data_IF_164621277153
#
_entry.id   IF_164621277153
#
_cell.length_a   1.000
_cell.length_b   1.000
_cell.length_c   1.000
_cell.angle_alpha   90.00
_cell.angle_beta   90.00
_cell.angle_gamma   90.00
#
_symmetry.space_group_name_H-M   'P 1'
#
loop_
_entity.id
_entity.type
_entity.pdbx_description
1 polymer ?
#
# COMPACT_ATOMS: atom_id res chain seq x y z
N UNK A 1 9.95 -10.92 -9.38
CA UNK A 1 9.81 -11.60 -8.45
C UNK A 1 10.31 -13.06 -7.90
N UNK A 2 10.29 -13.44 -7.18
CA UNK A 2 11.19 -14.99 -6.66
C UNK A 2 9.94 -16.04 -7.28
N UNK A 3 10.77 -17.06 -7.81
CA UNK A 3 9.66 -18.26 -8.33
C UNK A 3 9.25 -19.06 -7.59
N UNK A 4 9.53 -19.14 -5.99
CA UNK A 4 8.69 -19.86 -5.28
C UNK A 4 7.29 -19.07 -5.24
N UNK A 5 7.13 -17.59 -4.68
CA UNK A 5 5.52 -16.78 -4.79
C UNK A 5 5.59 -16.65 -6.16
N UNK A 6 5.87 -16.68 -7.05
CA UNK A 6 5.50 -17.05 -8.68
C UNK A 6 4.21 -18.56 -8.57
N UNK A 7 5.14 -19.47 -7.80
CA UNK A 7 4.03 -20.67 -7.99
C UNK A 7 3.22 -20.76 -6.89
N UNK A 8 3.39 -19.82 -5.67
CA UNK A 8 2.31 -20.18 -5.21
C UNK A 8 0.93 -19.55 -5.43
N UNK A 9 1.65 -18.42 -6.01
CA UNK A 9 0.30 -17.41 -6.97
C UNK A 9 -0.32 -17.83 -7.92
N UNK A 10 0.47 -18.97 -8.73
CA UNK A 10 -0.52 -19.77 -9.75
C UNK A 10 -1.26 -21.34 -8.94
N UNK A 11 -0.51 -21.26 -8.03
CA UNK A 11 -1.37 -22.61 -7.61
C UNK A 11 -2.58 -22.15 -6.94
N UNK A 12 -2.81 -21.09 -5.82
CA UNK A 12 -3.81 -20.52 -5.58
C UNK A 12 -4.86 -19.52 -6.75
N UNK A 13 -4.69 -19.79 -7.80
CA UNK A 13 -5.14 -19.55 -9.05
C UNK A 13 -6.18 -20.96 -9.60
N UNK A 14 -4.93 -21.48 -9.78
CA UNK A 14 -5.83 -22.98 -10.34
C UNK A 14 -6.67 -23.41 -9.21
N UNK A 15 -6.08 -23.46 -8.07
CA UNK A 15 -7.25 -23.87 -7.20
C UNK A 15 -8.64 -23.30 -6.83
N UNK A 16 -8.42 -22.02 -6.62
CA UNK A 16 -9.47 -21.19 -6.68
C UNK A 16 -10.60 -21.39 -8.39
N UNK A 17 -9.74 -21.43 -9.20
CA UNK A 17 -10.76 -21.91 -10.21
C UNK A 17 -11.21 -23.13 -10.69
N UNK A 18 -10.85 -24.30 -10.11
CA UNK A 18 -10.87 -25.08 -10.13
C UNK A 18 -12.38 -25.56 -8.78
N UNK A 19 -12.37 -24.69 -8.13
CA UNK A 19 -12.67 -24.48 -6.92
C UNK A 19 -14.53 -24.57 -6.70
N UNK A 20 -14.73 -24.83 -7.90
CA UNK A 20 -16.36 -24.74 -8.19
C UNK A 20 -17.54 -25.68 -7.06
N UNK A 21 -16.62 -26.83 -7.02
CA UNK A 21 -17.19 -27.81 -5.92
C UNK A 21 -17.76 -27.35 -5.00
N UNK A 22 -16.22 -26.72 -4.02
CA UNK A 22 -16.20 -26.45 -2.79
C UNK A 22 -16.26 -24.95 -2.35
N UNK A 23 -16.81 -24.50 -2.99
CA UNK A 23 -17.49 -23.28 -2.86
C UNK A 23 -19.02 -23.59 -2.58
N UNK A 24 -19.36 -24.28 -3.56
CA UNK A 24 -21.14 -25.04 -4.06
C UNK A 24 -21.32 -25.59 -2.41
N UNK A 25 -20.27 -26.52 -2.02
CA UNK A 25 -20.96 -27.42 -1.27
C UNK A 25 -20.68 -26.36 0.03
N UNK A 26 -19.75 -25.22 0.49
CA UNK A 26 -20.13 -24.94 1.98
C UNK A 26 -20.36 -23.81 1.40
N UNK A 27 -21.68 -23.54 0.80
CA UNK A 27 -22.60 -22.02 0.63
C UNK A 27 -21.73 -20.81 0.76
N UNK A 28 -19.90 -20.81 -0.19
CA UNK A 28 -19.55 -19.68 0.17
C UNK A 28 -19.64 -18.87 -1.39
N UNK A 29 -19.90 -17.73 -1.29
CA UNK A 29 -19.14 -17.12 -2.40
C UNK A 29 -18.47 -17.07 -3.28
N UNK A 30 -18.13 -17.99 -4.47
CA UNK A 30 -17.07 -18.09 -5.08
C UNK A 30 -16.33 -16.60 -5.85
N UNK A 31 -15.32 -16.52 -5.13
CA UNK A 31 -14.87 -15.02 -5.09
C UNK A 31 -13.46 -15.11 -4.63
N UNK A 32 -12.86 -14.78 -5.02
CA UNK A 32 -11.24 -13.99 -4.34
C UNK A 32 -10.49 -12.91 -4.39
N UNK A 33 -10.05 -12.74 -2.95
CA UNK A 33 -9.56 -11.30 -3.20
C UNK A 33 -8.13 -11.25 -3.26
N UNK A 34 -7.33 -10.57 -4.10
CA UNK A 34 -5.97 -9.91 -3.47
C UNK A 34 -5.78 -8.66 -3.97
N UNK A 35 -4.53 -8.79 -3.14
CA UNK A 35 -3.84 -6.81 -2.51
C UNK A 35 -2.42 -7.15 -3.19
N UNK A 36 -2.55 -6.70 -4.16
CA UNK A 36 -0.62 -6.10 -5.11
C UNK A 36 -0.57 -4.94 -4.45
N UNK A 37 0.70 -5.10 -3.52
CA UNK A 37 1.14 -3.60 -2.66
C UNK A 37 2.71 -3.51 -3.25
N UNK A 38 3.08 -1.93 -3.01
CA UNK A 38 4.74 -1.95 -3.11
C UNK A 38 4.72 -0.94 -4.02
N UNK A 39 5.93 -0.42 -4.65
CA UNK A 39 6.64 0.83 -4.90
C UNK A 39 5.89 0.76 -6.53
N UNK A 40 5.81 2.56 -6.98
CA UNK A 40 5.30 2.24 -8.14
C UNK A 40 6.21 1.71 -9.16
N UNK A 41 6.00 1.52 -10.46
CA UNK A 41 6.68 0.58 -11.32
C UNK A 41 7.34 -0.55 -11.06
N UNK A 42 6.51 -1.08 -10.06
CA UNK A 42 6.86 -2.56 -10.05
C UNK A 42 6.57 -4.10 -10.38
N UNK A 43 5.09 -3.22 -11.65
CA UNK A 43 4.45 -4.04 -12.44
C UNK A 43 3.24 -5.03 -11.58
N UNK A 44 2.46 -4.27 -10.79
CA UNK A 44 1.04 -4.58 -10.28
C UNK A 44 0.45 -4.69 -11.38
N UNK A 45 0.15 -3.83 -12.41
CA UNK A 45 -0.90 -3.97 -13.70
C UNK A 45 -0.31 -5.02 -14.36
N UNK A 46 0.60 -4.93 -14.82
CA UNK A 46 1.31 -5.89 -15.36
C UNK A 46 1.08 -7.22 -14.97
N UNK A 47 1.05 -7.38 -13.87
CA UNK A 47 0.63 -9.08 -12.98
C UNK A 47 -0.73 -9.06 -12.92
N UNK A 48 -1.54 -8.10 -13.09
CA UNK A 48 -3.24 -8.43 -13.34
C UNK A 48 -3.28 -8.93 -14.72
N UNK A 49 -2.60 -8.22 -15.56
CA UNK A 49 -2.67 -8.56 -17.07
C UNK A 49 -2.56 -10.26 -17.21
N UNK A 50 -1.15 -10.38 -16.65
CA UNK A 50 -0.48 -11.98 -16.78
C UNK A 50 -1.70 -13.10 -15.90
N UNK A 51 -2.18 -12.41 -14.63
CA UNK A 51 -3.37 -13.21 -13.83
C UNK A 51 -4.60 -13.50 -14.76
N UNK A 52 -4.78 -12.58 -15.52
CA UNK A 52 -6.23 -12.91 -16.40
C UNK A 52 -5.81 -13.44 -17.70
N UNK A 53 -4.72 -13.58 -18.07
CA UNK A 53 -4.14 -14.37 -19.63
C UNK A 53 -3.96 -15.50 -18.78
N UNK A 54 -3.71 -16.00 -18.05
CA UNK A 54 -3.44 -17.31 -17.47
C UNK A 54 -4.79 -18.23 -17.37
N UNK A 55 -5.56 -17.12 -16.87
CA UNK A 55 -6.83 -18.37 -16.42
C UNK A 55 -7.67 -17.84 -17.72
N UNK A 56 -7.41 -16.71 -18.49
CA UNK A 56 -8.33 -16.20 -19.87
C UNK A 56 -9.73 -16.19 -19.12
N UNK A 57 -9.63 -14.66 -18.52
CA UNK A 57 -10.56 -14.24 -17.87
C UNK A 57 -10.55 -12.73 -18.74
N UNK A 58 -11.81 -12.04 -18.33
CA UNK A 58 -11.97 -10.80 -18.70
C UNK A 58 -11.72 -9.72 -17.75
N UNK A 59 -10.73 -8.72 -17.85
CA UNK A 59 -10.73 -7.23 -17.11
C UNK A 59 -11.60 -6.34 -17.03
N UNK A 60 -12.15 -5.86 -15.62
CA UNK A 60 -12.96 -5.22 -15.14
C UNK A 60 -12.16 -3.98 -14.85
N UNK A 61 -11.52 -2.67 -15.44
CA UNK A 61 -10.77 -1.59 -14.80
C UNK A 61 -11.87 -1.14 -14.11
N UNK A 62 -12.04 -0.85 -12.76
CA UNK A 62 -13.02 -0.02 -12.19
C UNK A 62 -11.85 1.29 -11.75
N UNK A 63 -12.50 2.56 -12.02
CA UNK A 63 -11.58 4.01 -11.58
C UNK A 63 -12.92 4.18 -10.65
N UNK A 64 -12.13 4.36 -9.89
CA UNK A 64 -13.13 4.68 -8.46
C UNK A 64 -13.45 6.40 -8.21
N UNK A 65 -12.68 6.83 -8.67
CA UNK A 65 -12.38 8.62 -9.17
C UNK A 65 -13.82 8.86 -10.27
N UNK A 66 -14.19 8.20 -10.73
CA UNK A 66 -15.78 8.46 -11.51
C UNK A 66 -16.43 7.90 -11.70
N UNK A 67 -17.18 7.37 -10.16
CA UNK A 67 -18.00 6.31 -9.67
C UNK A 67 -18.25 7.30 -8.59
N UNK A 68 -19.77 7.89 -8.51
CA UNK A 68 -19.99 9.22 -7.47
C UNK A 68 -20.92 8.61 -6.85
N UNK A 69 -21.62 7.23 -6.84
CA UNK A 69 -22.10 6.83 -5.39
C UNK A 69 -22.52 5.54 -5.63
N UNK A 70 -22.62 4.38 -3.95
CA UNK A 70 -22.49 3.23 -4.00
C UNK A 70 -23.50 2.72 -4.63
N UNK A 71 -24.36 3.17 -5.27
CA UNK A 71 -25.77 2.51 -6.39
C UNK A 71 -24.98 2.19 -7.62
N UNK A 72 -24.25 3.39 -8.04
CA UNK A 72 -23.50 3.22 -9.01
C UNK A 72 -22.74 2.05 -9.36
N UNK A 73 -21.43 1.66 -8.33
CA UNK A 73 -20.46 0.86 -8.16
C UNK A 73 -20.99 -0.27 -8.28
N UNK A 74 -22.46 -0.44 -7.51
CA UNK A 74 -23.21 -1.90 -7.19
C UNK A 74 -23.85 -2.05 -8.66
N UNK A 75 -24.12 -1.18 -9.79
CA UNK A 75 -24.53 -1.54 -11.08
C UNK A 75 -23.82 -1.86 -11.83
N UNK A 76 -22.40 -1.55 -11.63
CA UNK A 76 -21.35 -2.07 -12.42
C UNK A 76 -20.95 -3.33 -12.33
N UNK A 77 -20.92 -3.44 -11.10
CA UNK A 77 -20.12 -4.53 -10.56
C UNK A 77 -21.04 -5.95 -10.61
N UNK A 78 -22.78 -5.49 -10.99
CA UNK A 78 -23.34 -6.50 -11.38
C UNK A 78 -23.81 -6.97 -12.93
N UNK A 79 -22.83 -5.96 -14.00
CA UNK A 79 -23.35 -6.09 -15.34
C UNK A 79 -22.19 -6.74 -15.57
N UNK A 80 -20.60 -7.15 -14.31
CA UNK A 80 -19.63 -7.68 -14.74
C UNK A 80 -20.34 -9.09 -14.87
N UNK A 81 -19.63 -9.88 -16.06
CA UNK A 81 -19.36 -11.15 -16.61
C UNK A 81 -19.00 -12.57 -15.50
N UNK A 82 -19.10 -13.61 -15.25
CA UNK A 82 -18.54 -14.69 -14.50
C UNK A 82 -16.70 -14.73 -15.59
N UNK A 83 -16.33 -15.45 -14.84
CA UNK A 83 -14.82 -15.47 -15.36
C UNK A 83 -14.21 -14.27 -15.59
N UNK A 84 -14.02 -13.28 -14.28
CA UNK A 84 -13.78 -12.01 -14.43
C UNK A 84 -12.66 -11.80 -13.50
N UNK A 85 -11.72 -10.64 -13.95
CA UNK A 85 -11.13 -10.29 -13.02
C UNK A 85 -11.24 -8.45 -12.34
N UNK A 86 -12.47 -7.80 -11.55
CA UNK A 86 -12.14 -6.85 -11.16
C UNK A 86 -11.39 -6.02 -10.76
N UNK A 87 -10.75 -5.38 -11.26
CA UNK A 87 -9.39 -4.28 -10.77
C UNK A 87 -10.03 -3.13 -10.22
N UNK A 88 -9.76 -2.76 -8.93
CA UNK A 88 -9.88 -1.38 -8.12
C UNK A 88 -8.54 -0.89 -7.73
N UNK A 89 -7.56 0.06 -8.91
CA UNK A 89 -6.57 0.88 -8.38
C UNK A 89 -6.45 1.67 -7.54
N UNK A 90 -5.13 2.42 -7.00
CA UNK A 90 -5.07 3.19 -6.03
C UNK A 90 -5.94 3.58 -4.87
N UNK A 91 -6.62 2.15 -4.40
CA UNK A 91 -7.45 2.30 -3.39
C UNK A 91 -6.85 3.46 -2.12
N UNK A 92 -5.62 3.78 -1.80
CA UNK A 92 -4.88 4.47 -1.05
C UNK A 92 -5.54 6.65 -1.22
N UNK A 93 -5.63 5.94 -2.81
CA UNK A 93 -5.74 7.65 -3.18
C UNK A 93 -7.32 7.79 -2.96
N UNK A 94 -7.89 7.24 -2.90
CA UNK A 94 -9.66 7.44 -2.74
C UNK A 94 -10.40 7.28 -1.21
N UNK A 95 -8.86 6.80 -0.40
CA UNK A 95 -9.44 7.11 1.17
C UNK A 95 -9.21 8.85 1.73
N UNK A 96 -8.36 9.48 0.96
CA UNK A 96 -8.05 10.72 0.75
C UNK A 96 -9.32 11.86 0.29
N UNK A 97 -10.00 11.39 -0.68
CA UNK A 97 -11.12 12.46 -1.17
C UNK A 97 -12.06 12.18 -0.04
N UNK A 98 -12.32 11.19 1.00
CA UNK A 98 -12.90 11.45 1.59
C UNK A 98 -12.59 12.18 3.27
N UNK A 99 -10.80 12.08 3.77
CA UNK A 99 -10.67 13.23 4.62
C UNK A 99 -10.22 14.18 4.39
N UNK A 100 -10.34 14.64 2.58
CA UNK A 100 -9.83 16.47 2.95
C UNK A 100 -11.44 16.93 2.71
N UNK A 101 -12.35 16.43 2.30
CA UNK A 101 -13.43 16.75 2.88
C UNK A 101 -14.09 17.01 4.26
N UNK A 102 -13.57 16.04 5.31
CA UNK A 102 -13.75 16.97 6.62
C UNK A 102 -12.41 17.96 7.34
N UNK A 103 -11.54 18.63 6.30
CA UNK A 103 -10.98 19.61 7.01
C UNK A 103 -11.50 20.67 6.42
N UNK A 104 -12.27 21.30 5.81
CA UNK A 104 -12.55 22.32 5.15
C UNK A 104 -13.96 23.20 5.90
N UNK A 105 -14.18 22.44 7.53
CA UNK A 105 -14.51 23.17 8.01
C UNK A 105 -13.75 23.95 9.43
N UNK A 106 -13.17 24.97 9.23
CA UNK A 106 -12.30 25.82 9.78
C UNK A 106 -12.79 27.09 8.79
N UNK A 107 -13.89 27.85 9.32
CA UNK A 107 -13.88 29.33 9.29
C UNK A 107 -14.97 29.55 9.92
N UNK A 108 -14.85 30.21 10.83
CA UNK A 108 -15.44 31.67 11.50
C UNK A 108 -16.71 31.61 11.98
N UNK A 109 -17.33 31.38 13.03
CA UNK A 109 -18.47 32.05 13.31
C UNK A 109 -18.74 32.88 14.73
N UNK A 110 -18.36 34.30 14.72
CA UNK A 110 -18.17 34.84 15.64
C UNK A 110 -19.74 35.23 16.87
N UNK A 111 -19.74 35.34 18.08
CA UNK A 111 -20.66 34.74 19.23
C UNK A 111 -21.46 35.87 19.68
N UNK A 112 -22.84 36.34 18.42
CA UNK A 112 -23.67 36.88 19.53
C UNK A 112 -25.22 36.61 18.69
N UNK A 113 -26.12 36.77 18.93
CA UNK A 113 -27.70 36.66 19.06
C UNK A 113 -28.34 35.40 19.69
N UNK A 114 -28.87 35.05 20.24
CA UNK A 114 -30.16 34.05 20.75
C UNK A 114 -30.85 34.71 19.85
N UNK A 115 -31.68 33.25 19.38
CA UNK A 115 -33.23 32.84 19.42
C UNK A 115 -33.79 32.15 18.93
N UNK A 116 -34.69 31.01 19.52
CA UNK A 116 -35.16 29.51 19.32
C UNK A 116 -35.88 29.35 17.79
N UNK A 117 -36.26 28.29 17.48
CA UNK A 117 -37.20 27.37 17.22
C UNK A 117 -36.61 26.16 16.35
N UNK A 118 -37.54 25.33 17.09
CA UNK A 118 -37.41 24.12 16.06
C UNK A 118 -37.85 24.08 14.75
N UNK A 119 -36.75 23.33 13.84
CA UNK A 119 -37.31 23.39 12.68
C UNK A 119 -36.30 22.17 11.84
N UNK A 120 -36.46 21.33 11.68
CA UNK A 120 -35.44 20.19 10.66
C UNK A 120 -34.57 21.13 9.45
N UNK A 121 -33.56 20.60 10.08
CA UNK A 121 -32.32 21.65 9.07
C UNK A 121 -31.15 20.11 9.28
N UNK A 122 -31.44 18.95 9.36
CA UNK A 122 -30.25 18.18 9.17
C UNK A 122 -30.34 17.92 7.36
N UNK A 123 -28.89 18.82 6.88
CA UNK A 123 -28.32 19.00 6.03
C UNK A 123 -27.70 17.61 5.29
N UNK A 124 -28.76 16.75 4.56
CA UNK A 124 -28.41 15.54 3.69
C UNK A 124 -27.42 16.17 2.46
N UNK A 125 -26.21 16.03 2.76
CA UNK A 125 -25.46 16.47 1.87
C UNK A 125 -23.76 15.71 2.00
N UNK A 126 -24.39 14.47 2.65
CA UNK A 126 -22.81 13.98 2.72
C UNK A 126 -22.69 12.14 2.75
N UNK A 127 -23.82 11.78 2.42
CA UNK A 127 -24.02 10.58 2.45
C UNK A 127 -24.02 9.67 1.20
N UNK A 128 -23.51 10.79 -0.23
CA UNK A 128 -23.45 9.47 -1.39
C UNK A 128 -22.09 9.62 -2.20
N UNK A 129 -20.80 10.13 -1.44
CA UNK A 129 -19.44 9.52 -1.36
C UNK A 129 -19.17 8.56 -1.42
N UNK A 130 -18.68 7.25 -2.21
CA UNK A 130 -17.73 6.33 -2.29
C UNK A 130 -17.27 6.24 -1.00
N UNK A 131 -16.94 5.70 -0.13
CA UNK A 131 -16.20 4.91 0.77
C UNK A 131 -15.78 3.63 0.41
N UNK A 132 -14.36 3.61 0.76
CA UNK A 132 -14.07 2.11 0.75
C UNK A 132 -14.33 1.15 1.51
N UNK A 133 -15.00 1.20 2.63
CA UNK A 133 -16.25 0.41 3.07
C UNK A 133 -17.40 0.07 2.81
N UNK A 134 -17.68 0.91 2.04
CA UNK A 134 -18.59 0.53 1.08
C UNK A 134 -18.64 -0.34 -0.43
N UNK A 135 -17.51 0.20 -1.10
CA UNK A 135 -16.93 -1.49 -1.87
C UNK A 135 -16.87 -2.16 -1.26
N UNK A 136 -16.65 -2.38 -0.08
CA UNK A 136 -16.09 -4.18 0.51
C UNK A 136 -17.41 -4.40 1.26
N UNK A 137 -18.51 -3.46 1.57
CA UNK A 137 -19.35 -4.43 2.15
C UNK A 137 -20.20 -4.52 1.14
N UNK A 138 -20.01 -4.67 -0.23
CA UNK A 138 -20.13 -5.05 -1.82
C UNK A 138 -19.72 -6.21 -1.82
N UNK A 139 -18.39 -6.33 -1.91
CA UNK A 139 -17.59 -7.56 -1.93
C UNK A 139 -17.71 -8.50 -1.12
N UNK A 140 -18.44 -8.54 -0.57
CA UNK A 140 -18.88 -9.34 1.45
C UNK A 140 -20.27 -9.79 1.00
N UNK A 141 -21.00 -8.78 0.91
CA UNK A 141 -22.55 -8.96 1.19
C UNK A 141 -23.02 -9.82 0.41
N UNK A 142 -24.36 -10.37 0.47
CA UNK A 142 -25.33 -11.72 0.31
C UNK A 142 -25.41 -11.62 -1.02
N UNK A 143 -25.14 -10.33 -2.18
CA UNK A 143 -24.95 -9.88 -3.53
C UNK A 143 -23.80 -11.18 -4.30
N UNK A 144 -22.76 -10.95 -3.64
CA UNK A 144 -21.83 -12.20 -3.94
C UNK A 144 -22.22 -13.44 -3.81
N UNK A 145 -23.20 -14.25 -3.05
CA UNK A 145 -23.84 -14.95 -3.23
C UNK A 145 -24.60 -15.98 -4.39
N UNK A 146 -24.58 -14.87 -5.94
CA UNK A 146 -24.90 -15.45 -7.62
C UNK A 146 -23.08 -15.80 -7.62
N UNK A 147 -23.17 -17.29 -7.72
CA UNK A 147 -22.06 -18.20 -8.11
C UNK A 147 -21.50 -18.24 -9.01
N UNK A 148 -21.16 -16.77 -9.22
CA UNK A 148 -20.02 -16.33 -10.46
C UNK A 148 -18.84 -16.48 -10.18
N UNK A 149 -17.99 -17.28 -10.90
CA UNK A 149 -16.66 -16.97 -10.20
C UNK A 149 -15.89 -15.33 -10.94
N UNK A 150 -15.58 -15.28 -9.88
CA UNK A 150 -14.83 -14.03 -9.87
C UNK A 150 -13.59 -13.74 -9.06
N UNK A 151 -12.81 -12.96 -9.55
CA UNK A 151 -11.51 -12.50 -9.09
C UNK A 151 -11.06 -10.80 -8.87
N UNK A 152 -11.58 -10.15 -7.08
CA UNK A 152 -10.99 -8.89 -6.89
C UNK A 152 -9.72 -8.29 -6.89
N UNK A 153 -8.65 -7.55 -7.79
CA UNK A 153 -7.31 -7.49 -7.43
C UNK A 153 -7.23 -6.12 -6.99
N UNK A 154 -7.35 -5.06 -5.72
CA UNK A 154 -6.52 -4.26 -4.97
C UNK A 154 -5.13 -3.75 -5.31
N UNK A 155 -4.73 -2.70 -5.91
CA UNK A 155 -3.55 -1.82 -6.28
C UNK A 155 -3.74 -0.94 -5.26
N UNK A 156 -2.00 -0.82 -4.17
CA UNK A 156 -1.53 -0.06 -3.55
C UNK A 156 -0.75 0.48 -3.93
N UNK A 157 -0.11 1.68 -3.65
CA UNK A 157 1.54 2.08 -3.02
C UNK A 157 1.32 2.41 -2.04
N UNK A 158 1.03 1.82 -0.68
CA UNK A 158 0.48 2.70 0.28
C UNK A 158 -0.16 1.34 1.43
N UNK A 159 0.55 0.40 1.63
CA UNK A 159 -0.72 -0.65 2.49
C UNK A 159 -0.87 0.31 4.28
N UNK A 160 -0.20 0.84 4.63
CA UNK A 160 0.21 1.58 5.87
C UNK A 160 -1.09 2.33 5.53
N UNK A 161 -1.74 3.24 4.97
CA UNK A 161 -2.78 3.71 4.71
C UNK A 161 -4.08 3.24 4.68
N UNK A 162 -3.86 1.63 4.32
CA UNK A 162 -5.63 1.01 4.47
C UNK A 162 -5.78 0.67 5.78
N UNK A 163 -6.70 0.72 5.83
CA UNK A 163 -7.74 0.56 7.00
C UNK A 163 -7.73 -1.20 7.54
N UNK A 164 -6.81 -1.43 8.36
CA UNK A 164 -6.72 -2.73 8.99
C UNK A 164 -7.77 -3.80 8.62
N UNK A 165 -9.03 -3.27 8.49
CA UNK A 165 -10.79 -4.06 8.71
C UNK A 165 -10.98 -4.69 7.10
N UNK A 166 -9.94 -3.77 6.39
CA UNK A 166 -10.36 -4.59 4.63
C UNK A 166 -9.06 -5.75 4.60
N UNK A 167 -8.09 -5.98 5.17
CA UNK A 167 -7.03 -6.68 5.00
C UNK A 167 -7.90 -8.33 5.64
N UNK A 168 -8.85 -8.08 6.16
CA UNK A 168 -9.33 -9.54 7.03
C UNK A 168 -9.71 -10.32 5.68
N UNK A 169 -9.82 -11.77 5.81
CA UNK A 169 -9.92 -12.95 5.31
C UNK A 169 -11.27 -12.96 4.79
N UNK A 170 -11.74 -13.12 3.43
CA UNK A 170 -13.04 -13.11 3.02
C UNK A 170 -12.68 -11.61 2.06
N UNK A 171 -11.76 -10.96 2.44
CA UNK A 171 -12.13 -9.49 1.32
C UNK A 171 -10.92 -9.42 0.70
N UNK A 172 -9.68 -9.69 1.10
CA UNK A 172 -8.16 -9.42 0.61
C UNK A 172 -7.86 -10.81 1.31
N UNK A 173 -8.01 -11.78 0.56
CA UNK A 173 -7.66 -13.08 0.94
C UNK A 173 -5.68 -13.09 0.70
N UNK A 174 -4.81 -12.80 -0.28
CA UNK A 174 -3.80 -13.26 -1.09
C UNK A 174 -3.22 -11.69 -1.25
N UNK A 175 -2.21 -11.13 0.09
CA UNK A 175 -1.36 -10.42 -0.10
C UNK A 175 -0.01 -10.19 -0.52
N UNK A 176 0.18 -9.42 -1.94
CA UNK A 176 1.43 -9.58 -2.68
C UNK A 176 1.82 -8.76 -2.73
N UNK A 177 3.33 -8.55 -2.05
CA UNK A 177 4.38 -7.23 -1.89
C UNK A 177 5.24 -7.69 -2.91
N UNK A 178 5.06 -6.35 -4.15
CA UNK A 178 5.71 -6.25 -5.21
C UNK A 178 6.73 -5.62 -4.65
N UNK A 179 8.25 -6.10 -4.83
CA UNK A 179 9.64 -5.50 -4.18
C UNK A 179 10.08 -4.57 -5.35
N UNK A 180 11.25 -4.19 -5.37
CA UNK A 180 12.38 -3.98 -6.04
C UNK A 180 13.28 -4.97 -6.52
N UNK A 181 13.34 -4.89 -7.80
CA UNK A 181 14.01 -5.98 -8.57
C UNK A 181 15.17 -6.87 -7.61
N UNK A 182 15.34 -8.50 -7.33
CA UNK A 182 15.91 -8.81 -7.01
C UNK A 182 16.61 -9.60 -8.13
N UNK A 183 18.13 -9.86 -7.98
CA UNK A 183 18.77 -10.71 -9.04
C UNK A 183 18.28 -12.01 -9.42
N UNK A 184 17.33 -12.99 -9.17
CA UNK A 184 16.67 -13.74 -10.18
C UNK A 184 15.51 -12.87 -10.47
N UNK A 185 15.02 -12.07 -10.54
CA UNK A 185 14.14 -11.35 -11.44
C UNK A 185 15.16 -10.68 -12.38
N UNK A 186 16.07 -10.13 -12.26
CA UNK A 186 17.22 -9.21 -13.22
C UNK A 186 17.47 -10.88 -14.09
N UNK A 187 17.70 -11.71 -13.76
CA UNK A 187 17.76 -12.86 -14.97
C UNK A 187 17.15 -12.82 -15.81
N UNK A 188 15.72 -12.75 -15.12
CA UNK A 188 14.45 -13.24 -16.27
C UNK A 188 14.52 -12.14 -17.17
N UNK A 189 14.69 -10.77 -16.26
CA UNK A 189 14.68 -9.76 -17.29
C UNK A 189 15.57 -9.38 -18.93
N UNK A 190 16.55 -10.04 -18.61
CA UNK A 190 17.78 -10.16 -19.29
C UNK A 190 17.42 -10.74 -20.47
N UNK A 191 16.95 -12.33 -19.92
CA UNK A 191 16.62 -13.46 -20.49
C UNK A 191 15.71 -13.15 -22.00
N UNK A 192 14.95 -12.04 -21.15
CA UNK A 192 13.15 -11.84 -21.71
C UNK A 192 13.55 -10.89 -22.88
N UNK A 193 14.65 -9.89 -22.36
CA UNK A 193 14.26 -8.48 -23.22
C UNK A 193 15.70 -8.23 -24.21
N UNK A 194 17.31 -9.21 -24.01
CA UNK A 194 17.99 -9.08 -24.23
C UNK A 194 18.06 -10.78 -24.89
N UNK A 195 17.66 -11.71 -24.64
CA UNK A 195 18.01 -13.32 -24.91
C UNK A 195 19.09 -13.94 -24.52
N UNK A 196 19.34 -12.93 -23.51
CA UNK A 196 20.47 -13.73 -22.93
C UNK A 196 20.15 -15.03 -22.04
N UNK A 197 21.26 -16.28 -22.09
CA UNK A 197 21.15 -17.18 -21.73
C UNK A 197 22.98 -17.09 -20.39
N UNK A 198 22.74 -18.08 -19.43
CA UNK A 198 23.62 -17.98 -18.05
C UNK A 198 24.94 -18.10 -18.80
N UNK A 199 25.27 -18.51 -19.67
CA UNK A 199 26.48 -18.80 -20.98
C UNK A 199 27.02 -17.81 -21.12
N UNK A 200 26.51 -16.79 -21.84
CA UNK A 200 26.60 -15.57 -22.72
C UNK A 200 27.12 -14.38 -22.16
N UNK A 201 27.65 -14.57 -20.49
CA UNK A 201 27.54 -13.38 -19.79
C UNK A 201 28.78 -13.97 -19.15
N UNK A 202 30.19 -13.00 -18.68
CA UNK A 202 31.09 -13.31 -18.04
C UNK A 202 30.62 -13.36 -16.55
N UNK A 203 31.16 -14.53 -15.83
CA UNK A 203 31.10 -14.47 -14.51
C UNK A 203 31.12 -13.75 -13.67
N UNK A 204 32.22 -12.45 -14.13
CA UNK A 204 32.70 -11.24 -12.95
C UNK A 204 31.24 -10.46 -13.39
N UNK A 205 30.92 -10.60 -14.12
CA UNK A 205 29.73 -9.42 -14.56
C UNK A 205 28.42 -9.75 -13.66
N UNK A 206 28.62 -10.69 -14.10
CA UNK A 206 26.89 -11.72 -13.21
C UNK A 206 26.92 -11.38 -11.64
N UNK A 207 28.59 -11.78 -11.16
CA UNK A 207 28.46 -11.74 -9.83
C UNK A 207 28.57 -10.05 -9.55
N UNK A 208 29.08 -8.85 -10.00
CA UNK A 208 29.00 -7.81 -9.74
C UNK A 208 27.11 -6.94 -9.79
N UNK A 209 26.58 -7.91 -10.84
CA UNK A 209 25.23 -7.33 -10.85
C UNK A 209 24.62 -7.98 -9.39
N UNK A 210 24.68 -9.17 -9.00
CA UNK A 210 24.76 -9.59 -7.96
C UNK A 210 24.64 -8.93 -6.77
N UNK A 211 26.04 -8.41 -6.42
CA UNK A 211 26.31 -7.61 -5.66
C UNK A 211 25.90 -6.18 -5.48
N UNK A 212 25.34 -5.57 -6.44
CA UNK A 212 24.80 -4.18 -6.70
C UNK A 212 23.12 -4.29 -6.95
N UNK A 213 22.68 -5.27 -7.18
CA UNK A 213 21.66 -5.55 -7.90
C UNK A 213 20.21 -5.05 -6.45
N UNK A 214 20.88 -5.39 -4.77
CA UNK A 214 20.19 -5.34 -3.86
C UNK A 214 20.02 -3.66 -3.32
N UNK A 215 21.26 -3.45 -3.07
CA UNK A 215 21.76 -1.81 -3.31
C UNK A 215 21.07 -0.95 -3.74
N UNK A 216 20.80 -0.93 -5.24
CA UNK A 216 20.63 -0.29 -6.05
C UNK A 216 18.98 -0.07 -5.97
N UNK A 217 18.04 -0.71 -5.30
CA UNK A 217 16.99 -0.64 -4.99
C UNK A 217 16.00 0.23 -6.66
N UNK A 218 16.31 -0.54 -7.76
CA UNK A 218 15.58 -0.26 -9.32
C UNK A 218 14.88 -0.89 -9.05
N UNK A 219 13.79 -0.20 -9.84
CA UNK A 219 12.33 -0.83 -9.97
C UNK A 219 12.41 -1.96 -11.28
N UNK A 220 11.45 -2.67 -11.43
CA UNK A 220 11.60 -3.56 -12.54
C UNK A 220 11.31 -2.71 -14.40
N UNK A 221 10.51 -1.76 -14.06
CA UNK A 221 10.34 -0.49 -15.15
C UNK A 221 11.73 0.26 -15.24
N UNK A 222 12.54 0.69 -14.28
CA UNK A 222 13.26 1.59 -14.33
C UNK A 222 14.74 0.53 -15.42
N UNK A 223 14.82 -0.51 -15.00
CA UNK A 223 15.73 -1.54 -15.63
C UNK A 223 15.53 -1.89 -17.00
N UNK A 224 13.55 -2.19 -17.11
CA UNK A 224 13.04 -2.64 -18.50
C UNK A 224 13.51 -1.71 -19.47
N UNK A 225 13.47 -0.05 -19.19
CA UNK A 225 14.06 1.22 -19.88
C UNK A 225 14.93 1.51 -20.26
N UNK A 226 16.24 0.90 -19.35
CA UNK A 226 17.79 0.75 -19.53
C UNK A 226 17.90 -0.30 -20.79
N UNK A 227 17.27 -1.41 -20.79
CA UNK A 227 17.47 -2.74 -21.53
C UNK A 227 16.69 -2.28 -22.83
N UNK A 228 15.65 -1.97 -22.68
CA UNK A 228 15.05 -1.47 -23.92
C UNK A 228 15.70 -0.48 -24.76
N UNK A 229 16.39 0.30 -24.59
CA UNK A 229 17.00 1.42 -24.72
C UNK A 229 18.41 1.60 -25.69
N UNK A 230 18.52 0.36 -25.26
CA UNK A 230 19.92 -0.39 -25.71
C UNK A 230 20.31 -2.03 -26.14
N UNK A 231 18.48 -2.65 -26.82
CA UNK A 231 18.16 -3.94 -26.74
C UNK A 231 18.73 -4.44 -27.90
N UNK A 232 19.42 -3.49 -29.14
CA UNK A 232 20.10 -4.55 -30.47
C UNK A 232 21.82 -4.30 -29.96
N UNK A 233 22.65 -3.96 -29.23
CA UNK A 233 23.11 -3.96 -28.03
C UNK A 233 23.54 -4.34 -26.90
N UNK A 234 23.72 -5.86 -27.13
CA UNK A 234 23.26 -6.39 -25.50
C UNK A 234 24.29 -6.45 -24.70
N UNK A 235 25.56 -6.27 -25.19
CA UNK A 235 26.94 -6.03 -24.20
C UNK A 235 26.55 -4.75 -23.65
N UNK A 236 26.56 -3.40 -24.79
CA UNK A 236 26.68 -1.94 -24.20
C UNK A 236 25.28 -2.20 -23.03
N UNK A 237 24.07 -2.85 -23.19
CA UNK A 237 23.14 -2.88 -22.52
C UNK A 237 23.35 -2.93 -21.06
N UNK A 238 24.12 -4.01 -20.88
CA UNK A 238 24.60 -4.52 -19.48
C UNK A 238 25.37 -3.76 -19.05
N UNK A 239 26.19 -2.78 -19.48
CA UNK A 239 27.25 -2.57 -19.01
C UNK A 239 26.40 -0.96 -18.83
N UNK A 240 26.16 -0.58 -19.66
CA UNK A 240 24.71 0.71 -18.79
C UNK A 240 24.16 0.44 -17.88
N UNK A 241 23.53 -0.48 -17.76
CA UNK A 241 22.89 -1.28 -16.82
C UNK A 241 23.34 -1.19 -15.33
N UNK A 242 24.72 -1.97 -15.20
CA UNK A 242 26.01 -1.71 -14.17
C UNK A 242 26.03 -0.73 -13.79
N UNK A 243 26.71 0.09 -14.98
CA UNK A 243 26.52 1.66 -14.16
C UNK A 243 25.71 2.52 -13.80
N UNK A 244 24.30 2.26 -14.53
CA UNK A 244 23.41 2.93 -13.56
C UNK A 244 22.80 2.41 -12.32
N UNK A 245 22.91 1.01 -11.99
CA UNK A 245 22.80 0.42 -10.80
C UNK A 245 24.00 0.98 -9.84
N UNK A 246 25.14 0.90 -9.95
CA UNK A 246 25.95 1.49 -9.39
C UNK A 246 25.78 2.94 -8.56
N UNK A 247 25.58 3.57 -9.88
CA UNK A 247 24.80 5.08 -9.75
C UNK A 247 23.68 5.38 -8.51
N UNK A 248 23.17 4.15 -8.45
CA UNK A 248 21.67 4.56 -7.59
C UNK A 248 21.98 3.48 -6.14
N UNK A 249 22.99 2.71 -6.22
CA UNK A 249 23.12 2.59 -4.84
C UNK A 249 24.21 3.33 -3.88
N UNK A 250 25.41 4.17 -4.71
CA UNK A 250 25.84 5.18 -4.36
C UNK A 250 24.77 6.53 -4.01
N UNK A 251 23.71 6.75 -4.33
CA UNK A 251 23.08 7.52 -3.92
C UNK A 251 22.05 7.20 -2.96
N UNK A 252 21.55 5.85 -3.15
CA UNK A 252 21.25 5.44 -1.97
C UNK A 252 21.76 5.25 -0.54
N UNK A 253 23.15 5.09 -0.60
CA UNK A 253 24.33 4.99 0.42
C UNK A 253 24.25 6.17 0.57
N UNK A 254 24.51 6.99 0.13
CA UNK A 254 24.54 8.88 0.83
C UNK A 254 23.43 9.35 1.69
N UNK A 255 21.93 8.69 0.88
CA UNK A 255 20.82 9.12 1.25
C UNK A 255 20.78 8.57 2.55
N UNK A 256 21.19 7.52 2.56
CA UNK A 256 20.99 6.66 3.84
C UNK A 256 21.74 6.63 5.12
N UNK A 257 22.94 7.08 4.99
CA UNK A 257 23.73 8.09 5.40
C UNK A 257 22.92 9.60 6.14
N UNK A 258 21.84 9.96 5.58
CA UNK A 258 21.71 11.41 5.60
C UNK A 258 20.63 11.31 6.26
N UNK A 259 19.69 10.10 6.17
CA UNK A 259 18.66 9.78 7.14
C UNK A 259 18.91 9.18 8.60
N UNK A 260 20.29 8.24 8.42
CA UNK A 260 20.44 8.13 10.12
C UNK A 260 21.06 9.23 11.25
N UNK A 261 21.29 10.07 10.19
CA UNK A 261 22.40 11.37 11.25
C UNK A 261 20.88 12.23 11.34
N UNK A 262 19.64 12.23 10.93
CA UNK A 262 18.40 12.84 10.90
C UNK A 262 17.68 12.02 12.18
N UNK A 263 18.14 10.80 11.75
CA UNK A 263 17.01 10.18 13.09
C UNK A 263 17.88 10.11 14.35
N UNK A 264 19.44 10.19 13.91
CA UNK A 264 20.26 10.07 15.84
C UNK A 264 19.90 11.83 15.98
N UNK A 265 19.79 12.44 15.56
CA UNK A 265 19.21 13.78 15.75
C UNK A 265 17.93 13.89 16.45
N UNK A 266 16.94 13.44 16.04
CA UNK A 266 15.80 13.63 16.38
C UNK A 266 15.58 12.78 17.42
N UNK A 267 16.15 11.70 17.78
CA UNK A 267 16.40 11.01 19.23
C UNK A 267 17.30 11.43 20.26
N UNK A 268 18.48 12.05 19.82
CA UNK A 268 18.99 13.48 20.69
C UNK A 268 18.31 14.12 20.97
N UNK A 269 17.64 14.71 20.05
CA UNK A 269 16.34 15.39 21.19
C UNK A 269 15.46 15.43 21.82
N UNK A 270 14.78 14.18 21.20
CA UNK A 270 13.64 13.74 22.31
C UNK A 270 14.27 13.07 23.99
N UNK A 271 15.35 12.51 23.58
CA UNK A 271 16.61 11.96 25.01
C UNK A 271 16.69 13.22 25.66
N UNK A 272 17.09 14.30 25.15
CA UNK A 272 17.15 15.86 25.84
C UNK A 272 15.95 16.21 26.57
N UNK A 273 14.77 16.08 25.41
CA UNK A 273 13.01 16.56 26.78
C UNK A 273 13.03 15.30 27.53
N UNK A 274 13.33 13.81 27.62
CA UNK A 274 12.95 13.07 28.74
C UNK A 274 13.73 13.33 29.68
N UNK A 275 14.98 14.14 30.29
CA UNK A 275 15.74 14.70 31.46
C UNK A 275 14.50 14.23 32.75
N UNK A 276 14.72 13.69 33.29
CA UNK A 276 13.85 14.31 34.81
C UNK A 276 14.18 15.55 35.30
N UNK A 277 13.06 16.44 35.78
CA UNK A 277 13.56 17.34 36.68
C UNK A 277 13.53 16.59 37.66
N UNK A 278 14.83 16.58 38.51
CA UNK A 278 14.92 16.09 39.91
C UNK A 278 14.58 17.17 40.85
N UNK A 279 13.40 16.98 41.53
CA UNK A 279 13.08 18.13 41.89
C UNK A 279 13.73 18.94 43.01
N UNK A 280 14.19 20.42 42.97
CA UNK A 280 14.13 21.21 43.75
C UNK A 280 12.92 21.38 45.10
N UNK A 281 13.70 20.73 46.24
CA UNK A 281 12.67 20.65 47.59
C UNK A 281 12.77 21.98 47.62
N UNK A 282 11.15 22.08 48.03
CA UNK A 282 10.46 23.41 47.97
C UNK A 282 10.64 23.05 50.08
N UNK A 283 11.60 23.96 50.64
CA UNK A 283 11.96 23.94 52.07
C UNK A 283 10.96 25.08 52.38
N UNK A 284 10.09 25.17 53.30
CA UNK A 284 8.61 25.18 53.86
C UNK A 284 9.54 26.22 54.73
N UNK A 285 9.61 27.51 55.15
CA UNK A 285 9.85 28.30 56.51
C UNK A 285 8.72 27.98 57.27
N UNK A 286 9.15 27.37 58.52
CA UNK A 286 8.32 27.34 59.84
C UNK A 286 8.60 28.79 60.64
N UNK A 287 7.42 29.55 60.72
CA UNK A 287 7.41 30.77 61.39
C UNK A 287 7.68 30.51 63.05
N UNK A 288 8.93 30.68 63.44
CA UNK A 288 8.82 30.79 65.18
C UNK A 288 8.23 31.99 65.32
N UNK A 289 7.47 32.03 66.19
CA UNK A 289 7.32 33.44 67.15
C UNK A 289 7.16 32.61 68.57
N UNK A 290 7.89 33.54 69.33
CA UNK A 290 8.11 33.60 70.51
C UNK A 290 6.79 34.17 70.85
N UNK A 291 6.71 33.52 72.20
CA UNK A 291 6.26 34.33 73.39
C UNK A 291 6.65 32.98 74.57
N UNK A 292 7.19 33.63 75.23
CA UNK A 292 7.93 33.33 76.85
C UNK A 292 7.16 34.21 77.54
N UNK A 293 6.20 33.17 78.66
CA UNK A 293 6.09 32.67 80.18
C UNK A 293 5.69 34.33 80.83
N UNK A 294 4.71 34.23 81.69
CA UNK A 294 4.61 33.88 82.63
C UNK A 294 2.97 34.33 83.59
N UNK A 295 3.15 33.14 84.68
CA UNK A 295 2.92 33.58 85.71
C UNK A 295 2.55 34.76 86.20
N UNK A 296 1.04 34.66 87.03
CA UNK A 296 0.86 35.01 88.21
C UNK A 296 -0.86 35.87 88.82
N UNK A 297 -1.12 35.32 89.72
CA UNK A 297 -2.24 35.85 91.06
C UNK A 297 -3.96 35.96 90.16
#
# INVERSE_FOLDING_TARGET
MHPQKKQEIMDDLEDFANGQFFYQKTGRAWKRGYLLYGPPGTGKSSMIAAMANYLSYDIYDLELTEVHNNSELRKLLMKTSSKSIIVIEDIDCSVNLTNRKKNNKRNYCDPEVRCGSGSACGGEDGGNSITLSGLLNFTDGLWSCCGSERIFVFTTNHIEKLDPALLRSGRMDMHIYMSYCSYPALKILLKNYLGYEESDLDYHVLKELSDVVDKAEMTPADISEVLIKNRNYKQKAVTELLEAMKTRADRNFKCGSLRDKISDEEEQEKRALETPNEGSEFEEPCKEGENKEKMKS
#
